data_IF_333263622054
#
_entry.id   IF_333263622054
#
_cell.length_a   1.000
_cell.length_b   1.000
_cell.length_c   1.000
_cell.angle_alpha   90.00
_cell.angle_beta   90.00
_cell.angle_gamma   90.00
#
_symmetry.space_group_name_H-M   'P 1'
#
loop_
_entity.id
_entity.type
_entity.pdbx_description
1 polymer ?
#
# COMPACT_ATOMS: atom_id res chain seq x y z
N UNK A 1 15.84 81.55 -15.16
CA UNK A 1 15.79 81.17 -14.12
C UNK A 1 15.16 79.98 -14.41
N UNK A 2 15.46 78.52 -14.33
CA UNK A 2 15.38 77.59 -15.08
C UNK A 2 15.24 76.40 -13.47
N UNK A 3 13.88 76.08 -13.34
CA UNK A 3 13.37 74.91 -12.51
C UNK A 3 13.71 73.64 -13.17
N UNK A 4 14.62 72.47 -12.78
CA UNK A 4 14.56 71.19 -13.48
C UNK A 4 13.94 70.53 -12.62
N UNK A 5 12.85 70.25 -12.63
CA UNK A 5 11.90 69.33 -12.22
C UNK A 5 12.72 67.24 -12.31
N UNK A 6 13.26 66.86 -11.42
CA UNK A 6 14.12 65.30 -11.22
C UNK A 6 12.85 64.30 -11.21
N UNK A 7 12.47 63.75 -12.54
CA UNK A 7 11.78 62.66 -13.04
C UNK A 7 12.28 61.40 -12.13
N UNK A 8 11.38 61.31 -10.82
CA UNK A 8 11.64 59.87 -10.04
C UNK A 8 11.93 58.72 -10.80
N UNK A 9 12.40 57.87 -11.34
CA UNK A 9 12.30 56.75 -11.95
C UNK A 9 11.85 55.83 -10.82
N UNK A 10 10.73 55.40 -10.75
CA UNK A 10 9.78 54.29 -9.99
C UNK A 10 9.45 52.93 -10.76
N UNK A 11 10.22 53.12 -12.09
CA UNK A 11 9.66 51.73 -12.62
C UNK A 11 10.61 50.12 -13.04
N UNK A 12 11.45 50.34 -12.19
CA UNK A 12 12.31 49.39 -12.29
C UNK A 12 12.52 47.92 -10.95
N UNK A 13 11.76 48.61 -10.27
CA UNK A 13 12.03 47.92 -8.58
C UNK A 13 10.58 46.54 -8.48
N UNK A 14 9.71 46.69 -9.06
CA UNK A 14 8.54 45.90 -9.28
C UNK A 14 8.90 44.36 -9.78
N UNK A 15 9.63 44.39 -11.13
CA UNK A 15 9.73 42.98 -11.49
C UNK A 15 10.65 41.98 -11.06
N UNK A 16 11.63 42.98 -10.00
CA UNK A 16 12.70 42.18 -10.04
C UNK A 16 12.43 41.08 -8.97
N UNK A 17 11.01 41.44 -7.73
CA UNK A 17 10.72 41.02 -7.03
C UNK A 17 9.49 39.31 -7.34
N UNK A 18 8.72 39.51 -7.97
CA UNK A 18 7.49 39.21 -8.80
C UNK A 18 8.36 37.55 -9.21
N UNK A 19 9.12 37.94 -9.78
CA UNK A 19 9.55 36.36 -10.44
C UNK A 19 10.78 35.47 -9.84
N UNK A 20 10.72 36.04 -8.34
CA UNK A 20 11.28 34.70 -7.12
C UNK A 20 10.20 34.41 -6.88
N UNK A 21 8.93 35.03 -6.29
CA UNK A 21 7.62 34.29 -5.51
C UNK A 21 7.21 33.92 -6.79
N UNK A 22 6.85 33.97 -7.62
CA UNK A 22 6.35 33.37 -8.66
C UNK A 22 7.32 31.86 -9.06
N UNK A 23 7.85 31.90 -9.17
CA UNK A 23 9.24 30.51 -8.99
C UNK A 23 8.98 29.49 -7.48
N UNK A 24 8.83 30.17 -7.12
CA UNK A 24 8.64 29.87 -5.52
C UNK A 24 7.07 29.22 -5.31
N UNK A 25 6.26 29.84 -5.62
CA UNK A 25 4.52 29.60 -5.84
C UNK A 25 4.46 28.17 -6.48
N UNK A 26 4.95 28.35 -7.56
CA UNK A 26 5.04 27.14 -9.22
C UNK A 26 5.80 26.01 -8.09
N UNK A 27 7.03 25.88 -7.50
CA UNK A 27 7.50 25.06 -6.96
C UNK A 27 6.60 24.49 -5.30
N UNK A 28 5.96 25.27 -4.90
CA UNK A 28 5.37 24.98 -3.85
C UNK A 28 4.03 23.79 -4.38
N UNK A 29 3.03 24.32 -5.75
CA UNK A 29 2.41 23.57 -6.06
C UNK A 29 2.69 22.25 -6.97
N UNK A 30 3.97 22.45 -7.44
CA UNK A 30 4.55 21.01 -8.09
C UNK A 30 4.98 19.82 -6.26
N UNK A 31 4.87 20.53 -5.52
CA UNK A 31 5.03 19.64 -3.80
C UNK A 31 4.08 18.82 -3.67
N UNK A 32 3.14 19.89 -3.82
CA UNK A 32 1.22 19.00 -3.54
C UNK A 32 0.63 18.25 -4.21
N UNK A 33 1.67 17.78 -5.25
CA UNK A 33 1.01 16.88 -5.70
C UNK A 33 1.26 15.40 -5.89
N UNK A 34 1.28 14.86 -4.02
CA UNK A 34 2.01 13.79 -3.77
C UNK A 34 1.34 12.67 -4.06
N UNK A 35 -0.06 12.41 -4.25
CA UNK A 35 -0.34 11.33 -4.80
C UNK A 35 -2.34 11.39 -5.17
N UNK A 36 -2.41 10.76 -6.76
CA UNK A 36 -3.77 11.41 -6.93
C UNK A 36 -4.69 10.18 -6.59
N UNK A 37 -4.21 8.71 -5.80
CA UNK A 37 -4.92 7.86 -5.51
C UNK A 37 -5.89 8.08 -4.35
N UNK A 38 -7.10 8.01 -5.08
CA UNK A 38 -8.43 7.77 -3.56
C UNK A 38 -8.00 6.79 -2.61
N UNK A 39 -8.20 7.69 -1.64
CA UNK A 39 -8.65 6.89 -0.18
C UNK A 39 -9.86 5.53 -0.82
N UNK A 40 -9.08 4.87 -0.23
CA UNK A 40 -10.51 3.80 0.39
C UNK A 40 -11.38 4.17 1.88
N UNK A 41 -12.53 4.30 0.96
CA UNK A 41 -13.99 4.23 2.50
C UNK A 41 -14.40 2.94 2.11
N UNK A 42 -14.93 2.68 3.31
CA UNK A 42 -16.08 1.55 3.24
C UNK A 42 -17.59 1.68 2.94
N UNK A 43 -17.87 1.17 1.86
CA UNK A 43 -19.35 2.05 1.76
C UNK A 43 -20.30 1.04 2.70
N UNK A 44 -21.03 2.06 2.97
CA UNK A 44 -22.44 2.35 3.95
C UNK A 44 -23.27 1.12 3.80
N UNK A 45 -23.18 0.23 4.78
CA UNK A 45 -24.56 -1.07 3.76
C UNK A 45 -25.42 -0.56 4.78
N UNK A 46 -26.66 -0.15 4.09
CA UNK A 46 -27.57 0.16 3.64
C UNK A 46 -28.85 -1.00 4.31
N UNK A 47 -28.72 -1.51 5.70
CA UNK A 47 -29.20 -2.60 6.47
C UNK A 47 -30.16 -1.71 7.50
N UNK A 48 -31.43 -2.43 7.73
CA UNK A 48 -32.11 -1.97 8.31
C UNK A 48 -31.22 -2.16 10.12
N UNK A 49 -31.54 -1.08 10.45
CA UNK A 49 -31.29 -1.27 12.13
C UNK A 49 -31.77 -1.96 13.06
N UNK A 50 -33.27 -2.49 13.38
CA UNK A 50 -33.88 -3.71 13.67
C UNK A 50 -34.48 -4.16 12.51
N UNK A 51 -35.24 -6.00 12.72
CA UNK A 51 -35.89 -7.08 11.69
C UNK A 51 -36.98 -5.85 12.34
N UNK A 52 -37.90 -6.24 10.98
CA UNK A 52 -39.16 -5.35 10.94
C UNK A 52 -40.03 -6.60 11.86
N UNK A 53 -40.04 -7.52 12.39
CA UNK A 53 -40.68 -8.09 13.48
C UNK A 53 -40.13 -7.77 14.79
N UNK A 54 -39.25 -6.84 15.04
CA UNK A 54 -38.15 -6.93 16.57
C UNK A 54 -39.09 -6.32 17.12
N UNK A 55 -40.20 -6.88 18.40
CA UNK A 55 -40.70 -6.05 19.17
C UNK A 55 -39.90 -6.18 20.74
N UNK A 56 -38.88 -6.57 20.57
CA UNK A 56 -38.17 -6.25 21.87
C UNK A 56 -36.87 -5.40 22.12
N UNK A 57 -37.76 -4.03 22.52
CA UNK A 57 -37.10 -2.66 23.12
C UNK A 57 -36.24 -3.25 24.22
N UNK A 58 -35.27 -4.53 24.30
CA UNK A 58 -34.27 -5.28 25.20
C UNK A 58 -32.82 -5.58 24.59
N UNK A 59 -32.01 -4.79 25.09
CA UNK A 59 -30.35 -5.77 25.01
C UNK A 59 -29.85 -6.77 23.67
N UNK A 60 -30.43 -6.80 22.30
CA UNK A 60 -30.29 -7.54 21.17
C UNK A 60 -29.02 -7.03 21.08
N UNK A 61 -27.91 -8.59 21.58
CA UNK A 61 -26.78 -8.51 21.31
C UNK A 61 -26.92 -8.88 19.86
N UNK A 62 -26.04 -7.92 19.23
CA UNK A 62 -25.69 -8.04 17.59
C UNK A 62 -25.50 -9.52 16.94
N UNK A 63 -26.24 -10.54 16.50
CA UNK A 63 -25.77 -11.43 16.19
C UNK A 63 -24.49 -11.34 15.47
N UNK A 64 -24.10 -10.84 14.79
CA UNK A 64 -22.17 -10.50 14.61
C UNK A 64 -21.70 -10.61 15.17
N UNK A 65 -21.96 -10.30 16.65
CA UNK A 65 -21.01 -9.97 17.68
C UNK A 65 -20.84 -11.00 18.90
N UNK A 66 -21.88 -12.32 18.33
CA UNK A 66 -21.77 -13.59 19.21
C UNK A 66 -21.34 -14.56 18.66
N UNK A 67 -20.28 -15.17 19.43
CA UNK A 67 -20.08 -16.31 18.80
C UNK A 67 -20.62 -17.55 18.58
N UNK A 68 -20.43 -18.13 17.48
CA UNK A 68 -20.96 -19.68 17.06
C UNK A 68 -21.18 -19.95 18.16
N UNK A 69 -19.83 -20.82 19.02
CA UNK A 69 -19.94 -21.23 20.01
C UNK A 69 -21.53 -21.19 20.87
N UNK A 70 -21.23 -20.07 21.26
CA UNK A 70 -22.85 -19.08 22.03
C UNK A 70 -23.80 -19.08 21.42
N UNK A 71 -24.04 -19.22 19.71
CA UNK A 71 -25.12 -19.04 19.17
C UNK A 71 -26.16 -20.18 19.46
N UNK A 72 -25.28 -21.42 19.47
CA UNK A 72 -25.31 -22.78 18.64
C UNK A 72 -25.58 -23.45 20.32
N UNK A 73 -27.35 -24.03 20.65
CA UNK A 73 -27.26 -24.15 21.96
C UNK A 73 -26.70 -25.97 21.43
N UNK A 74 -27.07 -26.62 20.72
CA UNK A 74 -26.84 -27.83 20.89
C UNK A 74 -25.75 -28.46 20.62
N UNK A 75 -25.08 -29.37 22.06
CA UNK A 75 -23.40 -29.66 21.48
C UNK A 75 -23.22 -30.79 20.81
N UNK A 76 -23.90 -31.65 20.02
CA UNK A 76 -23.68 -32.39 18.77
C UNK A 76 -23.07 -31.60 17.34
N UNK A 77 -24.01 -30.18 17.41
CA UNK A 77 -24.15 -29.47 15.98
C UNK A 77 -22.49 -29.10 16.34
N UNK A 78 -22.34 -28.21 17.58
CA UNK A 78 -20.69 -27.79 18.11
C UNK A 78 -20.00 -29.20 18.05
N UNK A 79 -19.82 -29.77 18.22
CA UNK A 79 -18.73 -30.92 17.62
C UNK A 79 -18.63 -30.92 16.06
N UNK A 80 -20.27 -31.26 15.02
CA UNK A 80 -19.76 -31.20 13.86
C UNK A 80 -19.53 -29.62 13.31
N UNK A 81 -19.74 -28.53 13.98
CA UNK A 81 -19.05 -27.68 13.53
C UNK A 81 -17.62 -27.50 13.54
N UNK A 82 -17.15 -27.74 14.56
CA UNK A 82 -15.69 -27.26 15.06
C UNK A 82 -14.86 -28.94 13.95
N UNK A 83 -15.25 -30.40 13.75
CA UNK A 83 -14.87 -30.85 12.96
C UNK A 83 -14.81 -30.16 11.62
N UNK A 84 -15.84 -29.40 10.83
CA UNK A 84 -15.94 -29.07 9.42
C UNK A 84 -14.83 -28.02 9.92
N UNK A 85 -14.38 -26.87 10.43
CA UNK A 85 -13.65 -26.00 10.53
C UNK A 85 -12.72 -26.89 10.87
N UNK A 86 -11.89 -28.11 10.94
CA UNK A 86 -10.89 -28.30 11.11
C UNK A 86 -10.24 -29.22 9.46
N UNK A 87 -11.35 -30.00 8.99
CA UNK A 87 -11.27 -30.60 7.94
C UNK A 87 -11.34 -30.06 7.12
N UNK A 88 -12.09 -29.11 6.48
CA UNK A 88 -12.62 -28.46 5.48
C UNK A 88 -11.46 -28.00 4.67
N UNK A 89 -11.37 -28.49 3.55
CA UNK A 89 -10.10 -28.02 2.55
C UNK A 89 -10.30 -27.04 1.58
N UNK A 90 -11.55 -26.07 1.68
CA UNK A 90 -12.00 -24.84 1.15
C UNK A 90 -11.03 -23.88 1.67
N UNK A 91 -11.37 -23.71 3.49
CA UNK A 91 -10.84 -23.40 4.72
C UNK A 91 -9.77 -23.24 4.36
N UNK A 92 -9.21 -24.49 4.19
CA UNK A 92 -7.62 -24.79 4.02
C UNK A 92 -6.85 -23.87 2.70
N UNK A 93 -7.83 -23.54 1.39
CA UNK A 93 -7.51 -22.95 0.33
C UNK A 93 -7.58 -21.54 0.34
N UNK A 94 -8.73 -21.23 1.25
CA UNK A 94 -9.38 -19.90 1.46
C UNK A 94 -8.17 -19.08 2.16
N UNK A 95 -7.74 -19.91 3.10
CA UNK A 95 -6.47 -19.43 3.96
C UNK A 95 -5.00 -19.23 2.91
N UNK A 96 -4.83 -20.11 2.66
CA UNK A 96 -3.71 -20.07 1.97
C UNK A 96 -3.19 -19.32 0.98
N UNK A 97 -4.23 -19.17 0.21
CA UNK A 97 -4.88 -17.87 -1.29
C UNK A 97 -4.69 -16.44 -0.09
N UNK A 98 -4.94 -16.21 0.97
CA UNK A 98 -5.06 -14.85 1.81
C UNK A 98 -2.72 -15.08 1.82
N UNK A 99 -2.41 -15.92 2.09
CA UNK A 99 -1.20 -15.79 2.50
C UNK A 99 -0.43 -15.97 1.17
N UNK A 100 -0.59 -16.18 0.05
CA UNK A 100 -0.03 -16.03 -0.86
C UNK A 100 -0.15 -14.77 -1.58
N UNK A 101 -0.99 -14.28 -1.35
CA UNK A 101 -1.78 -12.59 -1.39
C UNK A 101 -0.92 -11.69 -0.92
N UNK A 102 -0.38 -11.79 0.66
CA UNK A 102 -0.21 -11.34 1.35
C UNK A 102 1.66 -10.84 1.02
N UNK A 103 2.21 -12.35 0.49
CA UNK A 103 3.23 -12.77 -0.32
C UNK A 103 3.44 -11.89 -1.10
N UNK A 104 2.50 -11.76 -2.39
CA UNK A 104 2.18 -10.89 -3.28
C UNK A 104 2.64 -9.57 -2.79
N UNK A 105 1.81 -8.86 -1.99
CA UNK A 105 2.10 -7.40 -1.61
C UNK A 105 3.49 -7.40 -0.49
N UNK A 106 3.66 -8.32 -0.23
CA UNK A 106 5.44 -8.19 0.45
C UNK A 106 6.39 -7.94 -0.98
N UNK A 107 6.54 -8.55 -2.00
CA UNK A 107 7.15 -8.43 -2.74
C UNK A 107 6.90 -6.78 -3.86
N UNK A 108 5.74 -6.42 -3.87
CA UNK A 108 5.60 -5.50 -4.46
C UNK A 108 5.78 -4.10 -3.38
N UNK A 109 5.77 -4.21 -2.11
CA UNK A 109 5.95 -3.32 -1.55
C UNK A 109 7.61 -3.14 -1.37
N UNK A 110 8.14 -4.05 -1.32
CA UNK A 110 10.09 -3.98 -1.96
C UNK A 110 10.31 -3.29 -2.84
N UNK A 111 9.41 -3.18 -3.39
CA UNK A 111 10.14 -2.12 -4.85
C UNK A 111 10.18 -0.63 -4.19
N UNK A 112 9.95 -0.19 -2.77
CA UNK A 112 9.66 1.07 -2.12
C UNK A 112 11.43 1.07 -1.66
N UNK A 113 11.87 0.41 -1.29
CA UNK A 113 13.45 0.34 -1.04
C UNK A 113 14.62 -0.24 -2.00
N UNK A 114 16.06 0.32 -1.91
CA UNK A 114 16.76 0.02 -2.93
C UNK A 114 17.10 -1.94 -2.70
N UNK A 115 17.43 -2.42 -4.32
CA UNK A 115 17.86 -3.85 -3.34
C UNK A 115 19.39 -3.15 -3.55
N UNK A 116 19.92 -4.59 -3.10
CA UNK A 116 21.19 -4.53 -2.28
C UNK A 116 21.88 -6.01 -3.21
N UNK A 117 22.89 -5.48 -3.98
CA UNK A 117 23.64 -7.18 -5.43
C UNK A 117 24.58 -6.92 -4.54
N UNK A 118 24.89 -7.95 -4.02
CA UNK A 118 26.65 -8.74 -4.00
C UNK A 118 26.62 -9.84 -5.17
N UNK A 119 27.82 -9.08 -5.49
CA UNK A 119 28.91 -9.89 -6.49
C UNK A 119 30.21 -10.30 -6.57
N UNK A 120 30.40 -11.74 -6.59
CA UNK A 120 31.40 -11.86 -6.71
C UNK A 120 32.26 -13.18 -8.15
N UNK A 121 33.30 -12.59 -8.69
CA UNK A 121 33.55 -13.14 -9.74
C UNK A 121 35.08 -13.90 -9.70
N UNK A 122 35.42 -14.90 -10.32
CA UNK A 122 36.85 -15.10 -10.42
C UNK A 122 36.95 -15.99 -11.89
N UNK A 123 38.01 -15.40 -12.35
CA UNK A 123 37.77 -15.49 -14.30
C UNK A 123 39.60 -16.02 -14.07
N UNK A 124 39.84 -17.24 -14.60
CA UNK A 124 41.07 -17.32 -15.03
C UNK A 124 41.28 -17.09 -17.12
N UNK A 125 42.23 -16.57 -17.65
CA UNK A 125 42.72 -16.47 -18.91
C UNK A 125 43.52 -16.60 -19.06
N UNK A 126 43.80 -17.60 -20.43
CA UNK A 126 45.39 -17.62 -20.75
C UNK A 126 45.73 -16.56 -22.04
N UNK A 127 47.33 -16.54 -22.17
CA UNK A 127 47.04 -16.33 -23.54
C UNK A 127 48.85 -17.05 -23.64
N UNK A 128 49.08 -15.99 -25.18
CA UNK A 128 50.15 -16.80 -25.46
C UNK A 128 51.61 -16.35 -24.47
N UNK A 129 51.39 -15.71 -23.42
CA UNK A 129 52.31 -14.83 -22.90
C UNK A 129 52.55 -15.44 -21.51
N UNK A 130 51.08 -16.07 -21.27
CA UNK A 130 50.60 -17.00 -19.73
C UNK A 130 49.31 -17.28 -19.47
N UNK A 131 49.37 -17.46 -18.34
CA UNK A 131 48.32 -17.71 -17.64
C UNK A 131 47.70 -16.39 -16.28
N UNK A 132 47.01 -15.92 -16.41
CA UNK A 132 46.62 -14.71 -15.50
C UNK A 132 45.23 -15.08 -14.70
N UNK A 133 45.08 -14.99 -13.26
CA UNK A 133 43.88 -15.06 -12.15
C UNK A 133 43.32 -13.53 -12.12
N UNK A 134 41.76 -13.42 -12.19
CA UNK A 134 41.34 -12.18 -11.70
C UNK A 134 40.32 -12.50 -10.93
N UNK A 135 40.04 -11.85 -9.58
CA UNK A 135 38.97 -11.52 -8.51
C UNK A 135 38.26 -10.61 -8.91
N UNK A 136 37.01 -10.31 -8.55
CA UNK A 136 37.12 -9.71 -8.52
C UNK A 136 35.68 -9.52 -7.00
N UNK A 137 35.35 -8.12 -6.24
CA UNK A 137 34.02 -8.48 -5.62
C UNK A 137 33.35 -6.92 -5.27
N UNK A 138 32.23 -7.12 -5.51
CA UNK A 138 31.33 -5.91 -5.47
C UNK A 138 30.04 -5.73 -4.85
N UNK A 139 29.81 -5.11 -4.26
CA UNK A 139 28.53 -4.41 -3.83
C UNK A 139 27.84 -3.49 -4.29
N UNK A 140 26.56 -3.51 -5.14
CA UNK A 140 26.26 -2.59 -6.16
C UNK A 140 24.35 -2.35 -5.26
N UNK A 141 24.01 -0.99 -5.64
CA UNK A 141 22.67 -0.97 -5.78
C UNK A 141 22.26 -0.94 -6.74
N UNK A 142 21.34 -1.97 -7.45
CA UNK A 142 20.54 -1.83 -9.00
C UNK A 142 19.47 -1.38 -8.69
N UNK A 143 19.00 -0.36 -9.78
CA UNK A 143 17.72 0.60 -10.51
C UNK A 143 17.02 0.38 -9.49
N UNK A 144 17.46 1.76 -8.25
CA UNK A 144 16.35 2.02 -7.28
C UNK A 144 15.44 3.31 -7.91
N UNK A 145 14.47 3.43 -8.02
CA UNK A 145 13.58 4.52 -8.41
C UNK A 145 12.86 5.15 -7.28
N UNK A 146 13.47 6.59 -7.77
CA UNK A 146 12.76 7.46 -6.98
C UNK A 146 11.28 7.93 -6.64
N UNK A 147 10.12 7.01 -5.68
CA UNK A 147 8.89 7.55 -6.46
C UNK A 147 7.97 9.30 -6.12
N UNK A 148 8.80 9.86 -6.72
CA UNK A 148 8.53 11.53 -6.50
C UNK A 148 6.72 11.77 -6.45
N UNK A 149 5.81 10.57 -7.97
CA UNK A 149 5.12 10.94 -7.88
C UNK A 149 4.09 9.78 -7.02
N UNK A 150 4.39 8.94 -6.12
CA UNK A 150 3.76 8.11 -5.12
C UNK A 150 3.42 6.27 -6.53
N UNK A 151 3.63 6.50 -7.58
CA UNK A 151 3.85 5.25 -8.48
C UNK A 151 3.98 3.74 -7.68
N UNK A 152 4.98 4.03 -7.10
CA UNK A 152 5.42 2.50 -6.30
C UNK A 152 4.99 2.36 -5.24
N UNK A 153 4.29 3.09 -4.49
CA UNK A 153 3.81 3.27 -3.48
C UNK A 153 1.91 2.99 -3.01
N UNK A 154 1.39 3.43 -4.22
CA UNK A 154 0.25 3.59 -4.92
C UNK A 154 0.22 1.94 -5.26
N UNK A 155 1.25 1.39 -5.82
CA UNK A 155 0.87 0.16 -6.24
C UNK A 155 1.03 -0.80 -5.09
N UNK A 156 1.67 -0.45 -4.05
CA UNK A 156 2.06 -1.22 -3.07
C UNK A 156 0.52 -1.19 -2.17
N UNK A 157 0.26 -0.05 -2.30
CA UNK A 157 -1.14 0.29 -1.54
C UNK A 157 -2.31 -0.23 -2.35
N UNK A 158 -2.16 -0.49 -3.67
CA UNK A 158 -3.21 -1.28 -4.27
C UNK A 158 -3.00 -2.81 -3.94
N UNK A 159 -1.63 -3.66 -3.75
CA UNK A 159 -1.43 -4.79 -4.05
C UNK A 159 -2.22 -5.18 -1.92
N UNK A 160 -2.30 -4.14 -0.89
CA UNK A 160 -2.46 -4.38 -0.02
C UNK A 160 -4.11 -4.64 0.13
N UNK A 161 -4.76 -3.30 -0.49
CA UNK A 161 -6.19 -3.59 -0.12
C UNK A 161 -6.31 -4.99 -0.84
N UNK A 162 -6.07 -4.97 -1.84
CA UNK A 162 -6.34 -6.82 -2.82
C UNK A 162 -6.20 -7.82 -1.22
N UNK A 163 -5.23 -7.18 -1.05
CA UNK A 163 -5.04 -8.80 0.43
C UNK A 163 -5.93 -8.42 1.04
N UNK A 164 -6.27 -7.14 1.49
CA UNK A 164 -7.94 -7.28 2.68
C UNK A 164 -8.75 -7.75 2.01
N UNK A 165 -9.39 -7.60 0.66
CA UNK A 165 -10.36 -8.36 -0.01
C UNK A 165 -10.20 -9.71 -0.29
N UNK A 166 -9.05 -10.14 -0.06
CA UNK A 166 -8.80 -11.83 0.14
C UNK A 166 -9.37 -12.46 1.22
N UNK A 167 -8.53 -11.42 2.31
CA UNK A 167 -8.57 -12.15 4.01
C UNK A 167 -10.05 -12.13 4.10
N UNK A 168 -10.84 -10.79 3.05
CA UNK A 168 -12.70 -10.85 3.98
C UNK A 168 -13.03 -12.02 2.91
N UNK A 169 -13.10 -12.34 2.37
CA UNK A 169 -13.53 -13.44 1.31
C UNK A 169 -13.08 -14.81 1.93
N UNK A 170 -11.64 -15.32 2.53
CA UNK A 170 -11.84 -15.86 3.66
C UNK A 170 -12.68 -16.32 4.72
N UNK A 171 -12.80 -15.07 4.98
CA UNK A 171 -13.77 -14.40 6.44
C UNK A 171 -15.41 -15.19 5.67
N UNK A 172 -15.52 -14.81 4.92
CA UNK A 172 -16.94 -15.45 4.45
C UNK A 172 -16.51 -16.86 4.08
N UNK A 173 -15.77 -17.55 3.47
CA UNK A 173 -15.73 -18.96 3.34
C UNK A 173 -15.95 -19.68 4.76
N UNK A 174 -15.32 -19.22 5.84
CA UNK A 174 -15.75 -19.20 7.19
C UNK A 174 -16.90 -19.50 7.68
N UNK A 175 -18.01 -18.62 6.83
CA UNK A 175 -19.64 -18.38 7.51
C UNK A 175 -19.97 -19.52 6.38
N UNK A 176 -19.79 -19.81 5.64
CA UNK A 176 -20.55 -20.26 4.80
C UNK A 176 -20.57 -21.74 4.45
#
# INVERSE_FOLDING_TARGET
IGGYLKTIRTKHMRTTVLKPIAGSLAFSLLLSACTLAPRYQQPEVNVPANFRYDTAAGQSSRAADTGWEDYFADPRLKSLITLALQNNPDLRMAALNAEAVRAQYAITRSAELPSLNGSAGATRSGNAQGVGNSFSVGLGISAFELDLWGRVRNSSEAALQSYFATAASRDSTHLS
#
